data_IF_255646560194
#
_entry.id   IF_255646560194
#
_cell.length_a   1.000
_cell.length_b   1.000
_cell.length_c   1.000
_cell.angle_alpha   90.00
_cell.angle_beta   90.00
_cell.angle_gamma   90.00
#
_symmetry.space_group_name_H-M   'P 1'
#
loop_
_entity.id
_entity.type
_entity.pdbx_description
1 polymer ?
#
# COMPACT_ATOMS: atom_id res chain seq x y z
N UNK A 1 -31.46 -66.97 55.37
CA UNK A 1 -31.35 -65.66 55.74
C UNK A 1 -31.38 -64.20 55.26
N UNK A 2 -32.53 -64.17 55.86
CA UNK A 2 -32.88 -62.45 54.89
C UNK A 2 -32.61 -61.15 55.50
N UNK A 3 -31.54 -60.82 54.01
CA UNK A 3 -30.61 -59.20 54.19
C UNK A 3 -31.13 -58.27 53.64
N UNK A 4 -31.76 -57.79 54.40
CA UNK A 4 -33.07 -56.32 54.04
C UNK A 4 -31.92 -54.85 54.09
N UNK A 5 -31.58 -54.62 53.43
CA UNK A 5 -31.07 -53.30 52.72
C UNK A 5 -31.59 -52.36 51.96
N UNK A 6 -32.23 -51.38 52.50
CA UNK A 6 -32.59 -50.07 52.11
C UNK A 6 -31.77 -49.27 50.85
N UNK A 7 -32.77 -49.20 49.44
CA UNK A 7 -32.58 -47.97 48.48
C UNK A 7 -32.33 -47.06 48.80
N UNK A 8 -31.33 -46.32 48.63
CA UNK A 8 -30.79 -45.19 48.96
C UNK A 8 -30.77 -44.34 47.59
N UNK A 9 -32.14 -43.37 47.60
CA UNK A 9 -32.34 -42.86 46.13
C UNK A 9 -31.31 -41.46 46.36
N UNK A 10 -30.05 -41.48 44.89
CA UNK A 10 -29.25 -40.91 44.93
C UNK A 10 -29.76 -39.96 43.80
N UNK A 11 -29.61 -38.41 44.17
CA UNK A 11 -30.39 -37.60 43.28
C UNK A 11 -28.79 -37.02 42.71
N UNK A 12 -28.82 -37.47 41.21
CA UNK A 12 -27.46 -37.17 40.83
C UNK A 12 -27.74 -35.64 39.41
N UNK A 13 -27.67 -34.58 40.70
CA UNK A 13 -27.91 -33.01 40.09
C UNK A 13 -26.66 -33.05 38.96
N UNK A 14 -26.86 -33.05 37.26
CA UNK A 14 -26.34 -32.49 36.05
C UNK A 14 -25.70 -31.05 36.49
N UNK A 15 -24.47 -30.66 36.41
CA UNK A 15 -24.04 -29.36 36.31
C UNK A 15 -23.52 -29.36 35.40
N UNK A 16 -24.27 -28.86 34.09
CA UNK A 16 -23.77 -28.69 32.46
C UNK A 16 -22.61 -27.27 33.01
N UNK A 17 -21.85 -27.58 32.95
CA UNK A 17 -21.01 -26.83 32.93
C UNK A 17 -20.42 -26.13 31.41
N UNK A 18 -21.01 -25.33 30.90
CA UNK A 18 -20.40 -24.24 29.87
C UNK A 18 -19.28 -23.98 30.04
N UNK A 19 -18.28 -24.77 28.51
CA UNK A 19 -17.10 -24.48 28.23
C UNK A 19 -16.73 -23.04 27.82
N UNK A 20 -16.41 -21.84 27.98
CA UNK A 20 -15.96 -20.89 27.45
C UNK A 20 -14.48 -21.30 26.78
N UNK A 21 -15.00 -21.26 25.10
CA UNK A 21 -13.66 -21.68 24.19
C UNK A 21 -13.23 -20.66 24.33
N UNK A 22 -11.39 -20.32 24.66
CA UNK A 22 -10.88 -19.45 24.75
C UNK A 22 -10.39 -18.54 23.29
N UNK A 23 -11.23 -17.95 22.96
CA UNK A 23 -10.81 -16.82 21.98
C UNK A 23 -9.65 -16.58 21.39
N UNK A 24 -9.50 -17.42 20.25
CA UNK A 24 -7.71 -18.08 19.32
C UNK A 24 -7.24 -16.35 19.08
N UNK A 25 -6.50 -15.63 20.27
CA UNK A 25 -5.70 -14.64 19.49
C UNK A 25 -5.35 -14.86 17.87
N UNK A 26 -5.45 -13.56 17.52
CA UNK A 26 -5.01 -13.72 16.21
C UNK A 26 -3.43 -13.58 16.48
N UNK A 27 -2.78 -14.85 15.54
CA UNK A 27 -1.10 -14.54 15.34
C UNK A 27 -1.41 -12.83 14.55
N UNK A 28 0.02 -12.26 15.30
CA UNK A 28 0.14 -10.96 14.74
C UNK A 28 0.84 -11.06 13.00
N UNK A 29 0.03 -10.72 11.98
CA UNK A 29 0.40 -11.04 10.60
C UNK A 29 2.03 -10.71 10.38
N UNK A 30 2.41 -11.09 9.54
CA UNK A 30 3.76 -10.88 9.27
C UNK A 30 4.31 -9.14 8.84
N UNK A 31 5.20 -8.92 9.16
CA UNK A 31 5.49 -7.45 8.69
C UNK A 31 5.20 -7.59 7.27
N UNK A 32 4.19 -6.49 6.78
CA UNK A 32 4.13 -5.59 5.55
C UNK A 32 4.94 -4.96 4.89
N UNK A 33 5.64 -5.06 4.25
CA UNK A 33 6.99 -4.00 3.81
C UNK A 33 5.98 -3.24 2.88
N UNK A 34 6.35 -1.88 3.09
CA UNK A 34 5.66 -1.40 2.61
C UNK A 34 6.73 -0.87 1.00
N UNK A 35 5.68 -0.79 0.22
CA UNK A 35 6.05 -0.56 -1.15
C UNK A 35 6.35 0.84 -1.52
N UNK A 36 7.56 1.18 -1.80
CA UNK A 36 7.99 2.48 -1.69
C UNK A 36 7.88 2.85 -3.39
N UNK A 37 7.83 4.15 -4.04
CA UNK A 37 8.55 4.59 -5.37
C UNK A 37 9.34 6.53 -4.83
N UNK A 38 10.73 5.77 -4.74
CA UNK A 38 11.73 6.72 -4.13
C UNK A 38 11.99 7.93 -5.75
N UNK A 39 12.19 7.12 -7.04
CA UNK A 39 12.91 7.09 -7.93
C UNK A 39 14.30 7.46 -8.02
N UNK A 40 14.72 6.18 -6.94
CA UNK A 40 16.42 6.12 -6.66
C UNK A 40 16.89 4.95 -6.71
N UNK A 41 15.58 3.82 -7.45
CA UNK A 41 15.35 2.13 -7.74
C UNK A 41 16.49 2.03 -8.43
N UNK A 42 17.19 0.72 -8.88
CA UNK A 42 17.99 0.05 -10.04
C UNK A 42 16.83 0.14 -11.30
N UNK A 43 17.39 1.04 -12.17
CA UNK A 43 17.09 1.66 -13.91
C UNK A 43 16.56 2.77 -13.20
N UNK A 44 16.02 3.73 -12.82
CA UNK A 44 15.44 5.17 -12.35
C UNK A 44 16.61 5.91 -13.01
N UNK A 45 16.44 7.02 -13.74
CA UNK A 45 16.79 7.92 -14.35
C UNK A 45 15.88 9.39 -13.96
N UNK A 46 17.13 10.22 -13.61
CA UNK A 46 16.46 11.85 -13.60
C UNK A 46 16.26 12.11 -15.21
N UNK A 47 15.09 12.75 -15.21
CA UNK A 47 14.55 13.49 -16.41
C UNK A 47 15.06 15.13 -16.01
N UNK A 48 15.78 15.66 -17.46
CA UNK A 48 16.32 17.09 -17.55
C UNK A 48 15.75 17.66 -18.69
N UNK A 49 16.38 19.14 -18.41
CA UNK A 49 16.26 19.98 -19.80
C UNK A 49 15.59 19.42 -21.23
N UNK A 50 16.99 18.60 -21.34
CA UNK A 50 17.60 17.60 -22.57
C UNK A 50 16.76 16.49 -22.83
N UNK A 51 15.87 16.03 -22.29
CA UNK A 51 14.99 15.08 -22.39
C UNK A 51 13.91 15.77 -23.08
N UNK A 52 13.44 17.13 -23.02
CA UNK A 52 12.34 17.57 -23.81
C UNK A 52 12.50 18.34 -24.92
N UNK A 53 11.66 18.56 -25.59
CA UNK A 53 11.16 19.29 -26.70
C UNK A 53 10.12 20.17 -26.75
N UNK A 54 10.14 21.24 -26.95
CA UNK A 54 9.36 22.51 -27.00
C UNK A 54 8.48 22.37 -28.74
N UNK A 55 7.24 21.61 -27.99
CA UNK A 55 6.18 21.64 -29.59
C UNK A 55 5.58 22.92 -30.32
N UNK A 56 5.16 24.09 -29.10
CA UNK A 56 4.14 25.44 -29.38
C UNK A 56 4.02 26.01 -28.34
N UNK A 57 5.02 26.20 -27.72
CA UNK A 57 5.20 27.30 -26.98
C UNK A 57 6.05 28.07 -27.17
N UNK A 58 5.77 29.56 -26.49
CA UNK A 58 7.44 30.83 -26.74
C UNK A 58 8.58 29.90 -26.15
N UNK A 59 9.52 30.81 -26.59
CA UNK A 59 11.17 30.04 -25.83
C UNK A 59 11.13 30.48 -24.86
N UNK A 60 10.74 31.37 -23.95
CA UNK A 60 10.26 31.89 -22.47
C UNK A 60 9.28 31.12 -21.88
N UNK A 61 8.28 30.06 -22.51
CA UNK A 61 7.31 29.65 -21.46
C UNK A 61 7.61 28.80 -20.79
N UNK A 62 8.39 28.07 -20.91
CA UNK A 62 9.29 27.11 -19.85
C UNK A 62 11.41 26.96 -19.68
N UNK A 63 11.11 27.11 -18.25
CA UNK A 63 12.47 27.42 -17.21
C UNK A 63 12.86 26.26 -16.74
N UNK A 64 14.00 25.87 -16.70
CA UNK A 64 14.44 24.95 -15.72
C UNK A 64 15.72 25.30 -15.20
N UNK A 65 15.12 25.19 -13.61
CA UNK A 65 15.71 25.94 -12.40
C UNK A 65 16.20 24.77 -11.45
N UNK A 66 17.74 24.53 -11.56
CA UNK A 66 18.01 23.08 -10.72
C UNK A 66 16.75 22.28 -11.05
N UNK A 67 16.43 21.37 -10.14
CA UNK A 67 15.46 20.41 -10.28
C UNK A 67 13.70 20.51 -10.46
N UNK A 68 13.84 22.53 -10.55
CA UNK A 68 11.80 22.81 -11.22
C UNK A 68 12.13 22.71 -12.35
N UNK A 69 11.02 22.55 -12.56
CA UNK A 69 10.41 22.98 -14.19
C UNK A 69 9.47 24.25 -14.06
N UNK A 70 9.37 25.00 -14.57
CA UNK A 70 8.75 26.16 -14.32
C UNK A 70 8.20 26.39 -15.85
N UNK A 71 6.34 27.11 -15.60
CA UNK A 71 5.62 26.74 -16.92
C UNK A 71 4.93 28.41 -16.80
N UNK A 72 4.98 29.52 -17.53
CA UNK A 72 4.24 30.64 -17.39
C UNK A 72 3.01 30.49 -17.92
N UNK A 73 2.47 29.60 -18.72
CA UNK A 73 1.11 29.39 -18.86
C UNK A 73 0.15 30.19 -19.97
N UNK A 74 1.82 30.48 -21.32
CA UNK A 74 0.98 31.78 -21.89
C UNK A 74 2.50 31.49 -22.93
N UNK A 75 1.78 31.21 -24.08
CA UNK A 75 0.62 30.70 -24.40
C UNK A 75 0.10 29.43 -23.96
N UNK A 76 -0.94 28.77 -23.99
CA UNK A 76 -1.35 27.48 -24.17
C UNK A 76 -0.67 26.41 -24.87
N UNK A 77 0.58 25.61 -24.20
CA UNK A 77 1.40 25.04 -25.12
C UNK A 77 1.54 23.80 -24.53
N UNK A 78 2.71 22.92 -25.02
CA UNK A 78 3.43 21.90 -24.33
C UNK A 78 4.67 21.71 -24.58
N UNK A 79 5.21 20.90 -23.11
CA UNK A 79 6.29 20.15 -24.14
C UNK A 79 6.44 18.57 -24.05
N UNK A 80 7.29 18.12 -25.19
CA UNK A 80 7.28 16.67 -24.70
C UNK A 80 8.59 15.75 -24.99
N UNK A 81 8.77 14.62 -24.69
CA UNK A 81 9.98 13.77 -24.22
C UNK A 81 10.36 13.83 -26.15
N UNK A 82 11.89 13.76 -26.04
CA UNK A 82 12.43 13.76 -27.42
C UNK A 82 12.16 12.55 -27.93
N UNK A 83 12.40 11.42 -26.94
CA UNK A 83 12.14 9.90 -27.31
C UNK A 83 11.14 9.35 -26.77
N UNK A 84 10.18 8.30 -27.55
CA UNK A 84 8.91 7.82 -27.25
C UNK A 84 8.83 7.18 -25.99
N UNK A 85 8.25 7.15 -25.14
CA UNK A 85 8.43 5.80 -24.25
C UNK A 85 6.74 5.31 -24.28
N UNK A 86 6.90 4.08 -23.73
CA UNK A 86 5.48 3.24 -23.91
C UNK A 86 5.17 2.57 -22.69
N UNK A 87 6.03 1.63 -21.86
CA UNK A 87 6.13 1.41 -20.34
C UNK A 87 6.68 1.86 -19.95
N UNK A 88 6.47 2.91 -19.17
CA UNK A 88 7.41 3.55 -18.08
C UNK A 88 6.21 3.27 -16.32
N UNK A 89 7.29 3.82 -15.55
CA UNK A 89 7.01 4.42 -14.02
C UNK A 89 7.69 5.95 -14.37
N UNK A 90 7.03 6.97 -13.80
CA UNK A 90 7.39 8.32 -13.99
C UNK A 90 6.64 8.66 -12.17
N UNK A 91 7.77 9.32 -11.80
CA UNK A 91 7.87 10.47 -10.08
C UNK A 91 8.26 11.50 -10.56
N UNK A 92 7.35 12.48 -10.33
CA UNK A 92 7.24 13.93 -10.68
C UNK A 92 6.41 14.58 -8.78
N UNK A 93 7.14 15.81 -8.54
CA UNK A 93 6.45 16.93 -7.79
C UNK A 93 6.21 17.82 -8.36
#
# INVERSE_FOLDING_TARGET
>A
MKITRTITLSLLATITLGQAQPLSEAKPGKPVTRALITGTEAGWRAMTKDDFVNVNCADDTWSFEGNTIKCTGKPVGVIRTKKQVTNLELVVE
#
